data_IF_525671761540
#
_entry.id   IF_525671761540
#
_cell.length_a   1.000
_cell.length_b   1.000
_cell.length_c   1.000
_cell.angle_alpha   90.00
_cell.angle_beta   90.00
_cell.angle_gamma   90.00
#
_symmetry.space_group_name_H-M   'P 1'
#
loop_
_entity.id
_entity.type
_entity.pdbx_description
1 polymer ?
#
# COMPACT_ATOMS: atom_id res chain seq x y z
N UNK A 1 63.41 3.71 -3.60
CA UNK A 1 62.74 3.33 -2.78
C UNK A 1 61.90 2.38 -2.88
N UNK A 2 61.97 1.22 -3.14
CA UNK A 2 61.46 -0.26 -1.94
C UNK A 2 60.53 0.55 -0.87
N UNK A 3 59.70 -0.44 -0.30
CA UNK A 3 59.66 -1.95 -0.87
C UNK A 3 58.12 -1.77 -0.33
N UNK A 4 57.11 -3.06 -0.62
CA UNK A 4 56.71 -4.09 -0.03
C UNK A 4 55.37 -4.41 0.74
N UNK A 5 54.35 -4.74 0.31
CA UNK A 5 53.58 -6.30 0.77
C UNK A 5 53.32 -6.29 2.19
N UNK A 6 51.83 -6.84 1.70
CA UNK A 6 51.40 -7.48 3.09
C UNK A 6 50.16 -8.02 2.33
N UNK A 7 49.97 -9.83 1.69
CA UNK A 7 49.16 -10.65 1.51
C UNK A 7 48.29 -10.68 2.39
N UNK A 8 47.20 -11.06 1.72
CA UNK A 8 46.36 -12.11 3.00
C UNK A 8 45.41 -12.74 2.61
N UNK A 9 45.78 -13.81 1.72
CA UNK A 9 44.85 -15.25 1.01
C UNK A 9 44.00 -15.26 2.57
N UNK A 10 42.95 -16.21 2.29
CA UNK A 10 42.30 -17.00 3.23
C UNK A 10 41.42 -18.28 2.54
N UNK A 11 42.01 -19.41 2.26
CA UNK A 11 40.95 -20.44 1.27
C UNK A 11 40.32 -20.67 1.93
N UNK A 12 39.35 -21.68 1.03
CA UNK A 12 38.37 -22.89 0.67
C UNK A 12 37.84 -22.87 2.40
N UNK A 13 36.53 -23.25 2.40
CA UNK A 13 35.49 -23.86 2.91
C UNK A 13 34.67 -24.49 2.12
N UNK A 14 35.11 -25.80 1.47
CA UNK A 14 34.27 -26.91 0.64
C UNK A 14 33.65 -27.96 2.06
N UNK A 15 31.76 -26.93 1.84
CA UNK A 15 31.08 -28.20 2.57
C UNK A 15 30.41 -28.63 1.34
N UNK A 16 30.65 -30.78 1.49
CA UNK A 16 29.39 -31.45 0.30
C UNK A 16 28.55 -31.60 1.49
N UNK A 17 27.77 -31.68 0.36
CA UNK A 17 26.43 -32.95 1.29
C UNK A 17 26.35 -33.60 -0.48
N UNK A 18 26.55 -35.03 0.20
CA UNK A 18 26.23 -36.38 -1.20
C UNK A 18 24.74 -36.64 -0.28
N UNK A 19 23.80 -36.89 -1.14
CA UNK A 19 22.78 -37.59 -1.35
C UNK A 19 22.22 -38.42 -2.21
N UNK A 20 22.67 -39.49 -2.42
CA UNK A 20 22.27 -40.39 -3.27
C UNK A 20 20.28 -40.93 -3.18
N UNK A 21 19.37 -40.36 -4.26
CA UNK A 21 18.72 -42.35 -4.45
C UNK A 21 17.82 -42.07 -5.86
N UNK A 22 18.18 -42.86 -6.40
CA UNK A 22 17.13 -43.40 -7.19
C UNK A 22 16.50 -42.75 -8.60
N UNK A 23 17.11 -43.23 -9.52
CA UNK A 23 16.67 -43.70 -11.19
C UNK A 23 15.30 -43.89 -10.82
N UNK A 24 14.92 -43.46 -11.87
CA UNK A 24 13.67 -44.24 -12.45
C UNK A 24 13.64 -43.82 -13.83
N UNK A 25 13.91 -45.05 -14.83
CA UNK A 25 14.01 -44.93 -16.09
C UNK A 25 12.29 -44.94 -16.82
N UNK A 26 11.89 -44.14 -17.75
CA UNK A 26 10.79 -44.39 -18.91
C UNK A 26 11.35 -43.73 -19.82
N UNK A 27 11.96 -44.47 -20.94
CA UNK A 27 11.82 -44.62 -21.95
C UNK A 27 10.69 -44.57 -22.75
N UNK A 28 10.69 -43.03 -23.83
CA UNK A 28 9.13 -43.49 -24.63
C UNK A 28 9.56 -42.64 -26.13
N UNK A 29 9.89 -43.31 -27.03
CA UNK A 29 10.15 -42.54 -28.69
C UNK A 29 8.81 -42.29 -28.83
N UNK A 30 9.18 -41.12 -29.19
CA UNK A 30 8.02 -40.70 -30.31
C UNK A 30 8.69 -39.46 -31.38
N UNK A 31 8.62 -40.25 -32.73
CA UNK A 31 9.75 -39.58 -33.93
C UNK A 31 8.20 -39.22 -34.82
N UNK A 32 7.86 -38.01 -34.94
CA UNK A 32 6.90 -37.99 -36.19
C UNK A 32 7.52 -36.65 -36.45
N UNK A 33 7.89 -36.88 -38.28
CA UNK A 33 8.73 -36.47 -39.35
C UNK A 33 7.14 -35.10 -39.75
N UNK A 34 7.34 -34.19 -39.69
CA UNK A 34 6.65 -33.05 -40.34
C UNK A 34 7.19 -32.08 -41.16
N UNK A 35 7.48 -32.64 -42.84
CA UNK A 35 7.95 -31.89 -44.17
C UNK A 35 6.59 -31.21 -44.67
N UNK A 36 6.67 -29.92 -44.50
CA UNK A 36 5.97 -29.32 -45.25
C UNK A 36 6.72 -27.68 -45.99
N UNK A 37 6.14 -28.03 -47.53
CA UNK A 37 7.08 -27.48 -48.12
C UNK A 37 6.90 -25.51 -48.13
N UNK A 38 8.14 -24.91 -48.50
CA UNK A 38 8.01 -23.80 -48.73
C UNK A 38 8.11 -23.35 -50.05
N UNK A 39 6.82 -22.58 -50.28
CA UNK A 39 6.82 -21.83 -51.23
C UNK A 39 7.40 -20.59 -51.50
N UNK A 40 7.90 -20.65 -52.55
CA UNK A 40 8.78 -19.40 -53.07
C UNK A 40 8.41 -18.56 -54.06
N UNK A 41 7.52 -17.25 -53.52
CA UNK A 41 7.49 -16.20 -53.92
C UNK A 41 7.90 -14.79 -54.26
N UNK A 42 8.82 -14.64 -55.52
CA UNK A 42 9.68 -13.27 -55.80
C UNK A 42 8.67 -12.43 -55.62
N UNK A 43 8.54 -11.02 -55.75
CA UNK A 43 7.82 -10.20 -55.83
C UNK A 43 8.01 -8.56 -55.58
N UNK A 44 8.80 -7.85 -56.31
CA UNK A 44 9.11 -6.59 -55.78
C UNK A 44 8.86 -5.95 -55.05
N UNK A 45 10.29 -4.65 -54.85
CA UNK A 45 10.55 -3.56 -53.86
C UNK A 45 9.53 -2.85 -54.11
N UNK A 46 8.23 -2.82 -53.88
CA UNK A 46 7.60 -1.50 -53.47
C UNK A 46 7.61 -0.55 -52.54
N UNK A 47 7.89 0.78 -52.86
CA UNK A 47 8.25 1.87 -51.75
C UNK A 47 7.48 1.70 -50.59
N UNK A 48 7.71 1.32 -49.50
CA UNK A 48 6.57 1.21 -48.28
C UNK A 48 6.74 3.10 -48.04
N UNK A 49 5.14 3.56 -47.76
CA UNK A 49 4.69 4.63 -47.22
C UNK A 49 5.16 4.96 -46.27
N UNK A 50 5.78 6.00 -45.61
CA UNK A 50 6.16 7.30 -44.24
C UNK A 50 5.13 6.56 -43.24
N UNK A 51 5.81 5.73 -42.62
CA UNK A 51 5.09 5.13 -41.20
C UNK A 51 4.06 5.86 -40.62
N UNK A 52 3.10 6.49 -40.06
CA UNK A 52 2.22 6.99 -39.50
C UNK A 52 2.22 6.82 -38.12
N UNK A 53 2.63 7.84 -37.33
CA UNK A 53 2.62 6.94 -35.77
C UNK A 53 1.46 7.16 -35.01
N UNK A 54 1.14 6.54 -34.84
CA UNK A 54 -1.00 6.36 -34.27
C UNK A 54 -0.61 7.07 -32.92
N UNK A 55 0.36 7.48 -32.34
CA UNK A 55 0.20 8.19 -30.98
C UNK A 55 0.00 9.39 -30.90
N UNK A 56 0.30 9.91 -32.46
CA UNK A 56 0.20 11.75 -32.63
C UNK A 56 -0.79 12.09 -33.75
N UNK A 57 -1.32 11.01 -34.41
CA UNK A 57 -2.70 11.83 -35.27
C UNK A 57 -4.14 10.92 -34.96
N UNK A 58 -4.24 10.44 -33.00
CA UNK A 58 -4.99 9.90 -32.67
C UNK A 58 -5.94 10.94 -31.79
N UNK A 59 -6.73 11.05 -31.74
CA UNK A 59 -7.84 12.33 -31.02
C UNK A 59 -7.59 11.77 -29.78
N UNK A 60 -7.19 12.45 -28.62
CA UNK A 60 -6.82 12.71 -27.43
C UNK A 60 -8.68 12.39 -27.21
N UNK A 61 -8.85 11.98 -25.56
CA UNK A 61 -9.84 11.69 -24.98
C UNK A 61 -9.09 12.68 -23.61
N UNK A 62 -10.77 13.53 -23.13
CA UNK A 62 -11.05 14.65 -22.49
C UNK A 62 -10.10 13.91 -20.70
N UNK A 63 -10.61 12.74 -20.51
CA UNK A 63 -10.29 12.32 -19.01
C UNK A 63 -9.06 11.65 -19.42
N UNK A 64 -8.34 11.28 -20.06
CA UNK A 64 -6.91 10.55 -20.42
C UNK A 64 -6.05 11.52 -19.19
N UNK A 65 -5.63 10.17 -18.33
CA UNK A 65 -4.76 11.17 -17.42
C UNK A 65 -5.19 11.39 -15.86
N UNK A 66 -6.62 11.85 -15.98
CA UNK A 66 -7.07 12.26 -14.51
C UNK A 66 -6.20 12.24 -13.30
N UNK A 67 -6.24 10.80 -12.88
CA UNK A 67 -5.44 10.46 -11.61
C UNK A 67 -3.81 10.22 -12.34
N UNK A 68 -3.32 10.31 -13.07
CA UNK A 68 -2.07 10.11 -13.60
C UNK A 68 -0.27 11.13 -13.10
N UNK A 69 -1.66 12.67 -12.52
CA UNK A 69 -0.67 13.48 -11.78
C UNK A 69 -0.45 12.84 -9.96
N UNK A 70 -1.46 12.57 -9.74
CA UNK A 70 -2.17 12.00 -8.27
C UNK A 70 -1.09 10.95 -8.02
N UNK A 71 -0.85 9.99 -9.14
CA UNK A 71 0.21 8.31 -8.70
C UNK A 71 1.20 8.65 -8.71
N UNK A 72 1.96 9.73 -10.05
CA UNK A 72 3.14 10.34 -9.92
C UNK A 72 3.60 11.42 -8.85
N UNK A 73 2.35 11.84 -8.65
CA UNK A 73 3.11 12.26 -7.00
C UNK A 73 3.29 11.49 -5.64
N UNK A 74 2.13 10.57 -5.64
CA UNK A 74 2.17 9.35 -5.31
C UNK A 74 3.73 8.26 -4.90
N UNK A 75 4.17 8.19 -5.93
CA UNK A 75 5.10 7.53 -6.33
C UNK A 75 6.53 8.02 -5.81
N UNK A 76 6.63 9.32 -6.28
CA UNK A 76 7.82 9.86 -5.52
C UNK A 76 7.71 10.59 -4.21
N UNK A 77 6.34 10.32 -3.62
CA UNK A 77 6.54 10.83 -2.24
C UNK A 77 6.34 9.31 -1.31
N UNK A 78 5.83 8.90 -2.02
CA UNK A 78 6.23 7.06 -1.13
C UNK A 78 7.72 6.66 -1.79
N UNK A 79 8.33 6.98 -2.46
CA UNK A 79 9.53 6.50 -2.13
C UNK A 79 10.41 7.26 -1.53
N UNK A 80 10.03 8.60 -1.31
CA UNK A 80 10.83 9.48 -0.43
C UNK A 80 10.19 9.09 1.14
N UNK A 81 9.24 9.24 1.72
CA UNK A 81 8.35 8.84 2.99
C UNK A 81 8.47 7.25 2.92
N UNK A 82 8.92 6.21 2.18
CA UNK A 82 8.32 5.21 2.55
C UNK A 82 10.17 4.60 3.43
N UNK A 83 11.02 5.12 3.03
CA UNK A 83 11.88 5.30 3.83
C UNK A 83 12.02 5.95 4.85
N UNK A 84 11.65 6.62 5.74
CA UNK A 84 11.20 7.66 6.98
C UNK A 84 9.97 6.31 7.68
N UNK A 85 8.91 6.09 7.01
CA UNK A 85 7.73 5.40 7.82
C UNK A 85 8.47 3.42 7.60
N UNK A 86 9.32 3.51 7.25
CA UNK A 86 9.81 1.76 7.10
C UNK A 86 10.98 2.07 8.25
N UNK A 87 11.66 3.07 8.14
CA UNK A 87 12.50 3.13 9.26
C UNK A 87 12.40 3.70 10.91
N UNK A 88 11.54 4.40 10.83
CA UNK A 88 10.84 4.89 12.20
C UNK A 88 10.19 4.11 12.59
N UNK A 89 10.17 3.88 13.68
CA UNK A 89 9.36 3.23 15.22
C UNK A 89 9.35 1.85 14.64
N UNK A 90 10.59 1.07 13.86
CA UNK A 90 10.81 -0.32 13.70
C UNK A 90 9.89 -0.66 12.67
N UNK A 91 9.27 0.39 11.63
CA UNK A 91 8.64 -0.29 10.42
C UNK A 91 7.53 -0.14 11.45
N UNK A 92 6.74 -0.47 12.31
CA UNK A 92 5.56 -0.86 12.39
C UNK A 92 4.57 -0.28 11.95
N UNK A 93 4.67 0.58 10.59
CA UNK A 93 3.91 1.47 9.82
C UNK A 93 3.53 0.44 8.50
N UNK A 94 4.26 -0.16 8.13
CA UNK A 94 4.01 -1.76 7.65
C UNK A 94 3.28 -2.77 8.08
N UNK A 95 2.15 -3.16 7.15
CA UNK A 95 1.08 -4.12 7.22
C UNK A 95 2.13 -5.34 6.58
N UNK A 96 3.22 -5.93 7.84
CA UNK A 96 3.41 -6.91 7.15
C UNK A 96 3.07 -8.04 7.41
N UNK A 97 2.45 -9.39 6.76
CA UNK A 97 1.80 -10.42 7.16
C UNK A 97 2.62 -11.17 8.22
N UNK A 98 3.65 -11.12 8.66
CA UNK A 98 4.58 -11.72 9.48
C UNK A 98 4.39 -11.59 10.93
N UNK A 99 4.17 -10.24 11.51
CA UNK A 99 3.98 -10.25 12.68
C UNK A 99 2.37 -9.90 13.20
N UNK A 100 1.92 -10.93 14.05
CA UNK A 100 0.17 -11.34 14.96
C UNK A 100 0.35 -9.94 15.46
N UNK A 101 0.01 -8.63 14.33
CA UNK A 101 -0.65 -7.25 14.93
C UNK A 101 -1.96 -7.76 15.72
N UNK A 102 -1.44 -8.19 17.19
CA UNK A 102 -3.34 -8.34 18.02
C UNK A 102 -3.39 -7.51 18.83
N UNK A 103 -4.94 -7.00 18.85
CA UNK A 103 -5.67 -5.75 19.28
C UNK A 103 -4.54 -5.61 20.22
N UNK A 104 -4.24 -4.04 21.10
CA UNK A 104 -3.86 -3.87 21.95
C UNK A 104 -4.75 -3.99 23.16
N UNK A 105 -4.30 -5.12 24.09
CA UNK A 105 -5.18 -4.97 25.79
C UNK A 105 -3.92 -4.37 26.12
N UNK A 106 -4.63 -2.91 26.84
CA UNK A 106 -4.24 -2.53 27.98
C UNK A 106 -3.92 -3.00 29.42
N UNK A 107 -2.34 -3.09 30.12
CA UNK A 107 -2.60 -3.71 31.00
C UNK A 107 -3.24 -3.16 32.41
N UNK A 108 -3.42 -4.02 33.09
CA UNK A 108 -4.74 -4.10 33.72
C UNK A 108 -4.61 -2.68 35.15
N UNK A 109 -2.88 -2.72 35.35
CA UNK A 109 -2.37 -2.13 36.86
C UNK A 109 -2.15 -0.54 36.34
N UNK A 110 -2.17 0.14 34.92
CA UNK A 110 -1.14 1.15 34.39
C UNK A 110 -2.05 2.52 34.57
N UNK A 111 -3.12 2.16 34.84
CA UNK A 111 -4.24 3.14 35.58
C UNK A 111 -3.68 4.69 36.23
N UNK A 112 -3.13 3.88 37.55
CA UNK A 112 -2.32 4.60 38.90
C UNK A 112 -1.52 5.30 38.13
N UNK A 113 -2.14 7.05 38.24
CA UNK A 113 -1.08 7.86 38.30
C UNK A 113 -0.38 8.58 39.36
N UNK A 114 0.70 7.24 39.78
CA UNK A 114 1.90 7.71 40.85
C UNK A 114 2.39 8.32 40.91
N UNK A 115 1.86 9.50 41.56
CA UNK A 115 2.83 11.15 41.30
C UNK A 115 3.73 11.10 42.85
N UNK A 116 4.70 11.53 42.58
CA UNK A 116 6.11 11.45 43.59
C UNK A 116 5.30 12.44 44.41
N UNK A 117 5.80 11.96 45.70
CA UNK A 117 5.56 12.92 47.03
C UNK A 117 5.90 14.71 46.94
N UNK A 118 6.76 15.06 46.22
CA UNK A 118 7.19 16.21 46.01
C UNK A 118 6.28 17.05 45.18
N UNK A 119 5.40 16.55 44.54
CA UNK A 119 4.85 17.00 42.98
C UNK A 119 3.73 18.27 43.81
N UNK A 120 3.43 18.00 45.07
CA UNK A 120 2.50 19.65 45.52
C UNK A 120 3.45 20.20 46.28
N UNK A 121 4.79 20.22 45.86
CA UNK A 121 5.94 21.09 47.06
C UNK A 121 6.25 22.03 46.42
N UNK A 122 6.04 23.67 46.78
CA UNK A 122 6.27 24.75 46.30
C UNK A 122 7.86 24.45 45.44
N UNK A 123 8.09 24.70 44.26
CA UNK A 123 9.37 24.98 43.57
C UNK A 123 10.19 25.77 44.54
N UNK A 124 9.95 26.87 45.01
CA UNK A 124 11.18 27.25 46.03
C UNK A 124 11.57 27.14 47.33
N UNK A 125 11.00 25.76 47.60
CA UNK A 125 11.01 25.47 49.14
C UNK A 125 11.52 23.92 49.16
N UNK A 126 13.21 24.09 47.98
CA UNK A 126 13.47 22.59 48.44
C UNK A 126 15.01 22.19 49.42
N UNK A 127 14.87 22.96 49.70
CA UNK A 127 16.01 22.79 51.13
C UNK A 127 15.51 22.84 52.85
N UNK A 128 15.08 21.96 53.31
CA UNK A 128 15.52 21.55 54.54
C UNK A 128 14.83 19.72 54.86
N UNK A 129 15.87 18.93 55.49
CA UNK A 129 15.12 17.76 56.01
C UNK A 129 15.65 18.01 57.57
N UNK A 130 14.25 18.11 58.40
CA UNK A 130 14.32 17.61 59.99
C UNK A 130 13.10 17.05 60.13
N UNK A 131 13.43 15.72 59.98
CA UNK A 131 12.70 14.71 61.77
C UNK A 131 12.17 15.86 62.89
N UNK A 132 10.80 15.67 62.70
CA UNK A 132 9.81 15.75 63.97
C UNK A 132 8.65 15.28 63.95
N UNK A 133 7.91 14.87 65.00
CA UNK A 133 7.06 13.48 65.41
C UNK A 133 5.47 14.41 65.61
N UNK A 134 4.50 13.69 65.36
CA UNK A 134 3.06 14.05 65.46
C UNK A 134 1.60 14.50 65.09
N UNK A 135 1.22 14.25 64.33
CA UNK A 135 0.37 14.28 64.44
C UNK A 135 -1.24 13.42 64.24
N UNK A 136 -1.95 12.66 64.36
CA UNK A 136 -2.93 12.01 64.05
C UNK A 136 -4.53 12.84 64.06
N UNK A 137 -4.88 13.22 63.18
CA UNK A 137 -6.53 13.87 63.50
C UNK A 137 -7.25 12.80 62.14
N UNK A 138 -8.62 12.49 63.52
CA UNK A 138 -9.50 11.85 62.72
C UNK A 138 -10.96 12.55 62.27
N UNK A 139 -11.07 11.82 60.89
CA UNK A 139 -12.19 12.53 59.80
C UNK A 139 -13.71 12.10 60.18
N UNK A 140 -14.76 13.26 60.41
CA UNK A 140 -15.97 12.53 60.64
C UNK A 140 -16.54 12.32 59.36
N UNK A 141 -17.77 10.86 59.48
CA UNK A 141 -18.65 10.55 58.43
C UNK A 141 -19.05 11.45 57.65
N UNK A 142 -18.76 10.40 56.51
CA UNK A 142 -19.94 10.72 55.17
C UNK A 142 -21.41 11.03 55.05
N UNK A 143 -21.67 12.40 55.14
CA UNK A 143 -23.15 12.61 54.99
C UNK A 143 -23.36 13.94 54.33
N UNK A 144 -22.77 14.55 53.33
CA UNK A 144 -22.60 15.40 52.77
C UNK A 144 -22.66 15.80 51.34
N UNK A 145 -21.94 14.40 50.63
CA UNK A 145 -22.07 14.52 49.49
C UNK A 145 -23.14 14.91 48.56
N UNK A 146 -23.99 14.54 49.15
CA UNK A 146 -25.42 14.73 48.04
C UNK A 146 -25.72 16.49 47.64
N UNK A 147 -25.84 16.62 49.18
CA UNK A 147 -25.91 18.69 49.27
C UNK A 147 -24.93 19.24 48.65
N UNK A 148 -23.72 18.92 48.38
CA UNK A 148 -22.80 19.51 47.65
C UNK A 148 -23.04 19.57 46.75
N UNK A 149 -22.82 18.44 45.79
CA UNK A 149 -23.45 18.16 44.27
C UNK A 149 -24.90 19.11 44.17
N UNK A 150 -25.94 19.20 44.73
CA UNK A 150 -26.64 20.32 44.44
C UNK A 150 -26.51 21.54 44.32
N UNK A 151 -25.67 21.95 45.43
CA UNK A 151 -25.10 23.29 45.20
C UNK A 151 -24.20 23.33 44.21
N UNK A 152 -23.27 22.40 43.46
CA UNK A 152 -22.12 22.89 42.80
C UNK A 152 -23.16 23.09 41.46
N UNK A 153 -24.29 21.93 41.22
CA UNK A 153 -24.91 22.58 40.24
C UNK A 153 -25.78 23.56 39.95
N UNK A 154 -26.49 24.13 41.01
CA UNK A 154 -27.10 25.13 41.51
C UNK A 154 -26.16 26.83 41.20
N UNK A 155 -24.76 26.87 41.80
CA UNK A 155 -24.10 27.61 41.27
C UNK A 155 -23.60 27.67 39.76
N UNK A 156 -23.45 26.48 39.63
CA UNK A 156 -23.08 26.69 37.69
C UNK A 156 -23.98 26.94 36.85
N UNK A 157 -25.51 26.64 37.39
CA UNK A 157 -26.87 26.96 36.54
C UNK A 157 -26.67 28.93 37.04
N UNK A 158 -26.82 29.41 37.77
CA UNK A 158 -26.71 30.80 38.21
C UNK A 158 -25.43 31.11 38.18
N UNK A 159 -24.44 30.42 37.69
CA UNK A 159 -22.59 31.51 37.27
C UNK A 159 -23.05 31.30 35.66
N UNK A 160 -24.65 30.71 34.89
CA UNK A 160 -24.47 30.56 33.23
C UNK A 160 -25.41 31.85 33.17
N UNK A 161 -27.18 31.40 34.03
CA UNK A 161 -27.99 32.58 34.17
C UNK A 161 -27.77 34.09 34.51
N UNK A 162 -26.29 34.40 35.52
CA UNK A 162 -26.16 35.24 35.68
C UNK A 162 -24.83 35.98 34.85
N UNK A 163 -25.52 36.11 33.81
CA UNK A 163 -24.73 36.75 32.75
C UNK A 163 -23.69 38.11 33.45
N UNK A 164 -22.63 38.33 33.54
CA UNK A 164 -21.34 38.99 33.43
C UNK A 164 -22.17 40.75 33.29
N UNK A 165 -22.89 40.94 34.49
CA UNK A 165 -23.35 42.88 34.40
C UNK A 165 -22.75 43.03 33.66
N UNK A 166 -22.11 43.84 32.27
CA UNK A 166 -21.52 44.99 31.81
C UNK A 166 -22.01 45.80 32.29
N UNK A 167 -21.07 46.67 32.28
CA UNK A 167 -21.80 48.42 33.17
C UNK A 167 -22.34 48.90 32.11
N UNK A 168 -23.41 49.40 32.09
CA UNK A 168 -24.37 50.40 31.26
C UNK A 168 -23.24 50.85 30.42
N UNK A 169 -23.24 50.57 28.75
CA UNK A 169 -22.77 51.44 28.00
C UNK A 169 -22.26 52.54 27.97
N UNK A 170 -20.71 52.61 27.80
CA UNK A 170 -19.96 54.13 27.06
C UNK A 170 -19.04 53.56 26.26
N UNK A 171 -19.89 52.53 24.98
CA UNK A 171 -19.04 52.27 24.25
C UNK A 171 -19.57 53.60 23.11
N UNK A 172 -18.46 53.79 23.07
CA UNK A 172 -18.43 55.26 21.58
C UNK A 172 -18.55 54.51 20.10
N UNK A 173 -19.60 55.52 19.47
CA UNK A 173 -20.14 55.08 18.32
C UNK A 173 -18.62 54.50 17.31
N UNK A 174 -17.75 54.86 17.41
CA UNK A 174 -16.56 54.26 16.53
C UNK A 174 -16.48 52.73 16.83
N UNK A 175 -16.20 52.26 18.32
CA UNK A 175 -16.17 51.22 18.80
C UNK A 175 -17.29 50.07 18.58
N UNK A 176 -18.61 50.48 18.59
CA UNK A 176 -19.68 50.28 18.11
C UNK A 176 -19.41 49.50 16.46
N UNK A 177 -19.22 49.99 15.59
CA UNK A 177 -19.03 50.37 14.16
C UNK A 177 -17.70 48.95 14.63
N UNK A 178 -16.84 49.26 15.18
CA UNK A 178 -15.85 48.29 14.95
C UNK A 178 -16.11 46.72 15.41
N UNK A 179 -16.98 46.41 16.89
CA UNK A 179 -17.49 45.48 16.83
C UNK A 179 -18.48 45.12 15.92
N UNK A 180 -19.13 45.70 15.15
CA UNK A 180 -20.50 44.88 14.37
C UNK A 180 -19.79 45.05 12.90
N UNK A 181 -18.68 45.06 12.46
CA UNK A 181 -17.65 44.76 11.51
C UNK A 181 -16.91 43.19 11.89
N UNK A 182 -16.47 43.15 12.92
CA UNK A 182 -15.98 42.25 13.91
C UNK A 182 -16.75 41.32 13.79
N UNK A 183 -18.64 41.18 14.36
CA UNK A 183 -19.15 40.65 14.19
C UNK A 183 -20.12 39.96 12.52
N UNK A 184 -19.75 40.46 11.63
CA UNK A 184 -19.82 40.42 10.36
C UNK A 184 -18.77 39.87 9.99
N UNK A 185 -18.02 40.02 10.28
CA UNK A 185 -16.48 38.80 10.06
C UNK A 185 -16.46 37.43 10.35
N UNK A 186 -16.59 37.47 11.75
CA UNK A 186 -17.20 36.08 12.63
C UNK A 186 -18.02 35.53 12.24
N UNK A 187 -19.50 35.87 11.41
CA UNK A 187 -20.44 35.32 10.81
C UNK A 187 -19.85 35.07 9.73
N UNK A 188 -19.45 35.71 8.87
CA UNK A 188 -19.09 34.93 7.46
C UNK A 188 -17.75 33.67 8.00
N UNK A 189 -16.81 33.58 8.34
CA UNK A 189 -16.05 32.66 8.74
C UNK A 189 -17.08 31.60 9.50
N UNK A 190 -17.89 31.65 10.19
CA UNK A 190 -18.90 30.55 11.23
C UNK A 190 -19.78 30.10 9.77
N UNK A 191 -20.52 30.97 8.97
CA UNK A 191 -21.00 30.50 7.44
C UNK A 191 -20.32 29.54 7.14
N UNK A 192 -18.94 30.15 6.47
CA UNK A 192 -17.81 29.28 5.54
C UNK A 192 -17.92 27.94 6.37
N UNK A 193 -17.27 27.93 7.77
CA UNK A 193 -17.02 26.94 8.22
C UNK A 193 -18.53 25.72 8.99
N UNK A 194 -19.42 26.45 8.77
CA UNK A 194 -20.57 25.07 8.43
C UNK A 194 -20.94 24.30 7.07
N UNK A 195 -20.41 25.89 6.17
CA UNK A 195 -20.67 24.81 4.63
C UNK A 195 -20.13 23.96 4.56
N UNK A 196 -18.41 23.89 4.85
CA UNK A 196 -17.18 22.94 5.14
C UNK A 196 -17.96 21.78 5.71
N UNK A 197 -18.26 21.61 6.38
CA UNK A 197 -18.69 20.54 7.43
C UNK A 197 -20.04 19.77 7.17
N UNK A 198 -20.89 20.34 6.41
CA UNK A 198 -22.08 20.14 5.50
C UNK A 198 -21.89 19.22 4.22
N UNK A 199 -20.46 20.00 3.80
CA UNK A 199 -19.62 19.35 2.46
C UNK A 199 -19.03 17.82 3.15
N UNK A 200 -18.70 18.10 4.22
CA UNK A 200 -18.09 17.04 5.14
C UNK A 200 -18.98 15.89 5.62
N UNK A 201 -20.39 15.66 6.06
CA UNK A 201 -20.89 15.15 6.49
C UNK A 201 -21.88 14.11 5.21
N UNK A 202 -22.05 15.02 3.96
CA UNK A 202 -22.51 14.73 2.67
C UNK A 202 -21.64 13.87 2.26
N UNK A 203 -20.10 13.96 2.19
CA UNK A 203 -19.54 13.29 1.23
C UNK A 203 -19.15 11.83 2.50
N UNK A 204 -19.37 11.48 3.57
CA UNK A 204 -19.34 10.94 4.66
C UNK A 204 -20.53 9.85 4.49
N UNK A 205 -21.52 10.84 4.36
CA UNK A 205 -22.83 9.97 3.67
C UNK A 205 -22.56 8.84 2.61
N UNK A 206 -22.09 9.98 1.16
CA UNK A 206 -21.95 8.95 0.24
C UNK A 206 -20.79 7.94 0.28
N UNK A 207 -19.81 8.34 1.24
CA UNK A 207 -19.11 6.70 0.96
C UNK A 207 -20.07 5.48 2.25
N UNK A 208 -20.45 6.11 2.96
CA UNK A 208 -21.63 5.05 3.35
C UNK A 208 -22.39 4.80 2.64
N UNK A 209 -22.96 5.09 2.16
CA UNK A 209 -23.98 4.36 1.20
C UNK A 209 -23.04 3.78 0.17
N UNK A 210 -22.34 4.14 -0.78
CA UNK A 210 -20.95 3.04 -1.78
C UNK A 210 -21.19 1.94 -0.94
N UNK A 211 -20.46 2.01 0.33
CA UNK A 211 -20.10 0.83 1.31
C UNK A 211 -21.59 -0.16 1.51
N UNK A 212 -22.40 0.45 1.58
CA UNK A 212 -23.53 -0.44 1.86
C UNK A 212 -23.84 -1.00 0.29
N UNK A 213 -23.60 -0.17 -0.78
CA UNK A 213 -23.88 -1.26 -1.94
C UNK A 213 -22.72 -2.31 -2.60
N UNK A 214 -21.85 -2.11 -2.12
CA UNK A 214 -20.47 -2.97 -2.04
C UNK A 214 -20.80 -4.17 -1.91
N UNK A 215 -21.84 -4.29 -0.24
CA UNK A 215 -21.54 -5.33 0.47
C UNK A 215 -23.07 -5.88 0.35
N UNK A 216 -24.11 -5.39 -0.59
CA UNK A 216 -25.25 -5.81 -1.65
C UNK A 216 -24.66 -7.07 -2.40
N UNK A 217 -24.65 -8.14 -1.90
CA UNK A 217 -24.47 -9.74 -2.90
C UNK A 217 -26.23 -9.38 -3.77
N UNK A 218 -26.32 -8.93 -4.92
CA UNK A 218 -26.97 -9.04 -5.84
C UNK A 218 -26.72 -10.44 -6.64
N UNK A 219 -26.96 -11.66 -6.29
CA UNK A 219 -27.19 -12.78 -7.09
C UNK A 219 -28.90 -13.26 -7.17
N UNK A 220 -28.73 -14.07 -7.88
CA UNK A 220 -30.21 -14.89 -7.92
C UNK A 220 -30.59 -15.25 -6.48
N UNK A 221 -31.30 -14.76 -5.77
CA UNK A 221 -31.33 -15.38 -4.05
C UNK A 221 -32.16 -16.37 -4.24
N UNK A 222 -31.65 -17.60 -3.54
CA UNK A 222 -32.57 -18.95 -3.33
C UNK A 222 -33.64 -18.56 -2.64
N UNK A 223 -35.00 -19.11 -2.69
CA UNK A 223 -35.87 -18.97 -1.82
C UNK A 223 -36.68 -20.44 -1.40
N UNK A 224 -36.64 -20.31 -0.06
CA UNK A 224 -37.70 -21.24 0.83
C UNK A 224 -38.74 -20.85 1.42
N UNK A 225 -39.61 -21.59 0.82
CA UNK A 225 -41.42 -21.08 0.95
C UNK A 225 -41.43 -22.79 1.51
N UNK A 226 -42.32 -22.88 2.61
CA UNK A 226 -42.47 -23.91 3.75
C UNK A 226 -44.56 -23.44 3.67
N UNK A 227 -44.89 -24.42 3.28
CA UNK A 227 -46.22 -24.15 3.56
C UNK A 227 -46.87 -25.80 4.20
N UNK A 228 -48.20 -25.74 4.60
CA UNK A 228 -48.39 -26.74 6.07
C UNK A 228 -48.34 -27.85 5.37
N UNK A 229 -48.56 -28.23 4.37
CA UNK A 229 -48.33 -29.29 3.21
C UNK A 229 -47.41 -29.92 2.26
N UNK A 230 -46.18 -28.96 2.13
CA UNK A 230 -45.03 -28.72 1.37
C UNK A 230 -43.93 -27.92 1.32
N UNK A 231 -42.97 -28.15 1.51
CA UNK A 231 -42.18 -27.44 1.72
C UNK A 231 -40.93 -27.16 0.16
N UNK A 232 -41.01 -25.92 -0.28
CA UNK A 232 -40.66 -25.61 -1.98
C UNK A 232 -39.04 -24.97 -1.66
N UNK A 233 -37.97 -25.12 -1.99
CA UNK A 233 -36.67 -24.74 -2.55
C UNK A 233 -36.74 -23.91 -3.87
N UNK A 234 -36.82 -22.65 -4.00
CA UNK A 234 -36.56 -22.29 -5.36
C UNK A 234 -34.99 -21.98 -5.40
N UNK A 235 -34.46 -22.80 -6.52
CA UNK A 235 -32.75 -22.32 -6.55
C UNK A 235 -32.76 -21.85 -8.23
N UNK A 236 -32.24 -21.06 -8.42
CA UNK A 236 -31.75 -19.74 -9.37
C UNK A 236 -31.21 -20.60 -10.20
N UNK A 237 -31.29 -20.68 -11.88
CA UNK A 237 -30.33 -21.48 -12.44
C UNK A 237 -28.93 -20.71 -12.52
N UNK A 238 -27.81 -21.53 -12.16
CA UNK A 238 -26.60 -20.96 -12.06
C UNK A 238 -26.11 -21.48 -13.48
N UNK A 239 -25.31 -20.54 -13.66
CA UNK A 239 -24.82 -20.55 -15.33
C UNK A 239 -23.64 -21.49 -15.11
N UNK A 240 -23.54 -22.25 -16.04
CA UNK A 240 -21.91 -23.72 -15.73
C UNK A 240 -21.13 -22.58 -15.78
N UNK A 241 -20.31 -21.75 -14.74
CA UNK A 241 -18.84 -21.73 -15.19
C UNK A 241 -17.85 -23.13 -15.48
N UNK A 242 -17.63 -22.66 -17.38
CA UNK A 242 -16.53 -23.14 -17.66
C UNK A 242 -15.16 -23.03 -16.77
N UNK A 243 -14.68 -23.69 -16.43
CA UNK A 243 -13.38 -23.74 -15.68
C UNK A 243 -12.41 -23.56 -17.02
N UNK A 244 -11.54 -22.05 -17.19
CA UNK A 244 -10.88 -21.98 -18.00
C UNK A 244 -10.31 -22.72 -18.38
N UNK A 245 -9.31 -23.59 -19.63
CA UNK A 245 -8.76 -24.27 -19.70
C UNK A 245 -7.35 -24.16 -19.27
N UNK A 246 -6.22 -24.40 -18.13
CA UNK A 246 -5.20 -24.64 -17.32
C UNK A 246 -4.84 -23.23 -17.42
N UNK A 247 -4.12 -22.85 -16.32
CA UNK A 247 -3.72 -21.71 -16.18
C UNK A 247 -2.47 -21.65 -17.47
N UNK A 248 -2.12 -20.75 -18.03
CA UNK A 248 -0.93 -20.33 -19.31
C UNK A 248 0.44 -20.81 -18.69
N UNK A 249 1.26 -21.39 -19.08
CA UNK A 249 2.54 -21.74 -18.50
C UNK A 249 3.60 -20.71 -18.99
N UNK A 250 3.36 -20.35 -17.59
CA UNK A 250 4.56 -18.91 -17.72
C UNK A 250 5.87 -19.52 -18.24
N UNK A 251 6.31 -19.25 -19.46
CA UNK A 251 7.37 -19.79 -19.68
C UNK A 251 9.07 -19.20 -18.83
N UNK A 252 9.87 -19.83 -18.96
CA UNK A 252 10.67 -19.60 -17.79
C UNK A 252 11.86 -19.68 -18.57
N UNK A 253 12.98 -18.54 -18.44
CA UNK A 253 13.80 -17.63 -18.64
C UNK A 253 15.46 -18.95 -18.45
N UNK A 254 15.63 -19.33 -20.04
CA UNK A 254 16.44 -20.33 -20.59
C UNK A 254 17.78 -20.16 -19.55
N UNK A 255 18.48 -18.92 -19.51
CA UNK A 255 20.29 -19.15 -18.51
C UNK A 255 19.49 -18.38 -17.08
N UNK A 256 18.39 -18.01 -16.55
CA UNK A 256 18.22 -17.75 -14.97
C UNK A 256 17.21 -18.39 -14.24
N UNK A 257 16.70 -19.61 -14.98
CA UNK A 257 15.26 -20.19 -14.06
C UNK A 257 13.77 -19.17 -14.08
N UNK A 258 14.18 -17.77 -14.04
CA UNK A 258 13.15 -16.96 -13.34
C UNK A 258 11.71 -16.49 -14.44
N UNK A 259 10.65 -16.16 -14.16
CA UNK A 259 9.13 -15.84 -15.34
C UNK A 259 10.12 -15.15 -16.20
N UNK A 260 9.94 -15.83 -17.67
CA UNK A 260 10.71 -15.16 -18.90
C UNK A 260 9.65 -13.72 -19.12
N UNK A 261 9.75 -12.37 -19.27
CA UNK A 261 9.26 -11.30 -19.90
C UNK A 261 9.13 -11.36 -20.98
N UNK A 262 9.93 -11.58 -22.00
CA UNK A 262 10.17 -11.72 -23.34
C UNK A 262 10.91 -12.89 -24.23
N UNK A 263 10.71 -13.01 -25.46
CA UNK A 263 11.45 -13.70 -26.17
C UNK A 263 12.53 -13.66 -26.76
N UNK A 264 13.43 -13.72 -27.58
CA UNK A 264 14.38 -13.68 -28.66
C UNK A 264 14.23 -13.76 -30.01
N UNK A 265 13.96 -12.72 -30.83
CA UNK A 265 13.42 -12.96 -32.44
C UNK A 265 13.97 -13.98 -33.66
N UNK A 266 15.56 -14.27 -32.58
CA UNK A 266 16.56 -15.13 -33.44
C UNK A 266 16.31 -16.81 -33.19
N UNK A 267 16.34 -16.57 -31.65
CA UNK A 267 16.39 -17.66 -30.73
C UNK A 267 15.34 -18.42 -30.60
N UNK A 268 14.12 -17.67 -30.40
CA UNK A 268 12.91 -18.26 -29.66
C UNK A 268 13.38 -18.79 -28.43
N UNK A 269 14.43 -18.42 -27.84
CA UNK A 269 14.83 -18.76 -27.01
C UNK A 269 13.56 -17.51 -25.41
N UNK A 270 13.13 -17.84 -24.73
CA UNK A 270 12.54 -17.13 -23.42
C UNK A 270 13.47 -16.46 -22.46
N UNK A 271 13.51 -15.20 -21.99
CA UNK A 271 14.20 -14.39 -21.20
C UNK A 271 13.63 -13.65 -20.20
N UNK A 272 14.33 -13.27 -19.24
CA UNK A 272 13.97 -12.18 -18.72
C UNK A 272 14.28 -11.16 -18.02
N UNK A 273 16.16 -10.87 -18.22
CA UNK A 273 16.78 -9.83 -18.02
C UNK A 273 17.29 -9.44 -19.79
N UNK A 274 17.85 -8.52 -19.34
CA UNK A 274 18.76 -8.10 -20.64
C UNK A 274 20.30 -9.08 -20.85
N UNK A 275 20.62 -8.71 -19.41
CA UNK A 275 21.64 -9.81 -19.14
C UNK A 275 21.77 -11.32 -19.99
N UNK A 276 20.75 -12.11 -19.32
CA UNK A 276 20.30 -13.39 -20.34
C UNK A 276 20.13 -13.24 -21.28
N UNK A 277 19.55 -12.16 -22.28
CA UNK A 277 19.72 -11.90 -23.77
C UNK A 277 21.04 -12.22 -24.51
N UNK A 278 21.82 -11.50 -23.61
CA UNK A 278 23.26 -10.86 -23.82
C UNK A 278 23.65 -12.34 -24.04
N UNK A 279 23.66 -13.27 -23.49
CA UNK A 279 24.07 -14.47 -23.01
C UNK A 279 23.55 -15.61 -23.92
N UNK A 280 22.43 -15.44 -24.10
CA UNK A 280 21.45 -16.44 -25.48
C UNK A 280 22.08 -15.60 -26.82
N UNK A 281 22.41 -14.46 -26.74
CA UNK A 281 23.17 -14.15 -27.90
C UNK A 281 24.64 -14.50 -28.07
N UNK A 282 25.13 -14.37 -27.19
CA UNK A 282 26.57 -14.85 -27.40
C UNK A 282 26.83 -16.76 -27.57
N UNK A 283 26.18 -16.94 -26.40
CA UNK A 283 25.96 -18.93 -27.21
C UNK A 283 25.58 -18.79 -28.56
N UNK A 284 24.61 -18.36 -28.75
CA UNK A 284 24.10 -18.64 -30.57
C UNK A 284 25.34 -18.57 -30.97
N UNK A 285 26.08 -17.46 -30.79
CA UNK A 285 27.03 -16.83 -31.97
C UNK A 285 28.64 -18.12 -31.63
N UNK A 286 28.46 -18.17 -30.23
CA UNK A 286 30.09 -19.45 -30.08
C UNK A 286 29.18 -21.03 -31.08
N UNK A 287 28.19 -21.19 -30.93
CA UNK A 287 27.74 -21.89 -31.45
C UNK A 287 27.71 -21.92 -33.24
N UNK A 288 27.44 -20.92 -34.06
CA UNK A 288 27.34 -20.73 -35.37
C UNK A 288 29.01 -20.68 -35.74
N UNK A 289 30.02 -19.87 -34.57
CA UNK A 289 31.45 -20.40 -35.06
C UNK A 289 31.98 -21.73 -35.29
N UNK A 290 31.24 -22.64 -34.58
CA UNK A 290 31.59 -24.11 -35.00
C UNK A 290 30.89 -24.66 -35.77
N UNK A 291 30.14 -24.33 -36.45
CA UNK A 291 29.05 -24.98 -37.84
C UNK A 291 30.07 -24.64 -38.81
N UNK A 292 30.97 -25.36 -39.17
CA UNK A 292 31.65 -25.33 -40.38
C UNK A 292 30.70 -26.04 -42.05
N UNK A 293 30.70 -25.49 -43.27
CA UNK A 293 30.19 -25.85 -44.25
C UNK A 293 28.68 -25.33 -44.79
N UNK A 294 28.11 -24.65 -43.87
CA UNK A 294 27.24 -23.90 -44.44
C UNK A 294 26.97 -22.72 -44.84
N UNK A 295 27.23 -22.16 -46.15
CA UNK A 295 27.30 -20.60 -46.68
C UNK A 295 26.02 -20.05 -46.08
N UNK A 296 25.66 -20.00 -45.49
CA UNK A 296 24.28 -19.49 -44.52
C UNK A 296 24.67 -18.70 -43.38
N UNK A 297 25.28 -19.48 -42.65
CA UNK A 297 26.10 -18.74 -41.10
C UNK A 297 27.09 -18.30 -42.01
N UNK A 298 27.77 -18.51 -42.63
CA UNK A 298 28.86 -17.92 -43.10
C UNK A 298 28.92 -16.56 -43.44
N UNK A 299 27.59 -16.50 -44.28
CA UNK A 299 27.07 -14.95 -44.69
C UNK A 299 26.64 -14.51 -43.55
N UNK A 300 26.37 -14.89 -42.52
CA UNK A 300 25.27 -14.84 -41.13
C UNK A 300 26.45 -13.75 -40.71
N UNK A 301 27.76 -14.61 -40.26
CA UNK A 301 28.86 -14.14 -39.65
C UNK A 301 29.50 -13.08 -40.11
N UNK A 302 29.47 -12.52 -41.29
CA UNK A 302 29.72 -12.15 -42.20
C UNK A 302 29.76 -10.35 -41.97
N UNK A 303 28.15 -10.71 -41.58
CA UNK A 303 27.97 -9.81 -41.25
C UNK A 303 28.28 -8.44 -39.87
N UNK A 304 28.86 -9.31 -38.88
CA UNK A 304 29.39 -8.32 -37.63
C UNK A 304 30.75 -8.75 -37.52
N UNK A 305 31.31 -9.37 -38.24
CA UNK A 305 32.96 -9.15 -38.75
C UNK A 305 33.11 -7.31 -39.25
N UNK A 306 32.63 -6.11 -38.34
CA UNK A 306 33.22 -5.00 -39.15
C UNK A 306 34.43 -4.75 -37.95
#
# INVERSE_FOLDING_TARGET
>A
MATSEDDKELEKAEESVDSDEEMRSASEEDEEDDEEEGTSEEDEEEQKPPVEMLATSRSRRATAGNKMAQLMKEAIEEQEKDDFYKTTYNGLFLEDDQTEDQEFQEPVESDGDEVDSDFDRSEDDQEQESETEAVEEEKPRKRKAYEDARNKSKKWVMARMGGATVPANVVTEKQQQQLMKEAEKTEKENVESLKKYEKFELEKKKKREKALTKHRVLPPLTKLTSNAEKTVFTVPEIPKFEKTTKPAIKSICAVTGAPARFFDPVTNLPYSTPEAFKIIRKSYFDYLMTVKGNSEVDAYLAKFDI
#
